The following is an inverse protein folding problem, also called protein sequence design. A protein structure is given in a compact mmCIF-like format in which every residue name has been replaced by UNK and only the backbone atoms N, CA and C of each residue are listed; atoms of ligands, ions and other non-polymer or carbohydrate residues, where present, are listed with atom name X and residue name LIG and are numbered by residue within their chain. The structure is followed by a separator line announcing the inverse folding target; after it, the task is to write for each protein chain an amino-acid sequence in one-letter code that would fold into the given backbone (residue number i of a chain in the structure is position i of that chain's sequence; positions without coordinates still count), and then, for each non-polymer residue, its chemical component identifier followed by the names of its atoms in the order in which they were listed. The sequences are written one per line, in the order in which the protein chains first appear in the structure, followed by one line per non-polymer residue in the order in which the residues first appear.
data_IF_878374801165
#
_entry.id   IF_878374801165
#
_cell.length_a   1.000
_cell.length_b   1.000
_cell.length_c   1.000
_cell.angle_alpha   90.00
_cell.angle_beta   90.00
_cell.angle_gamma   90.00
#
_symmetry.space_group_name_H-M   'P 1'
#
loop_
_entity.id
_entity.type
_entity.pdbx_description
1 polymer ?
#
# COMPACT_ATOMS: atom_id res chain seq x y z
N UNK A 1 -1.83 13.51 -13.66
CA UNK A 1 -0.42 13.54 -14.20
C UNK A 1 0.62 13.06 -13.78
N UNK A 2 0.64 14.14 -12.76
CA UNK A 2 2.25 14.02 -12.05
C UNK A 2 1.94 12.73 -10.92
N UNK A 3 0.62 12.60 -10.82
CA UNK A 3 0.58 10.83 -9.93
C UNK A 3 1.14 9.34 -11.08
N UNK A 4 0.08 9.42 -12.58
CA UNK A 4 0.51 8.65 -13.28
C UNK A 4 2.28 8.50 -13.43
N UNK A 5 3.07 9.91 -13.60
CA UNK A 5 4.43 9.91 -13.88
C UNK A 5 5.55 9.58 -13.09
N UNK A 6 4.78 9.56 -11.23
CA UNK A 6 5.46 9.49 -10.54
C UNK A 6 5.34 7.42 -10.25
N UNK A 7 4.39 7.25 -10.72
CA UNK A 7 4.02 5.30 -10.01
C UNK A 7 4.69 5.20 -11.68
N UNK A 8 4.96 5.69 -12.58
CA UNK A 8 5.72 4.98 -13.88
C UNK A 8 7.17 5.46 -13.51
N UNK A 9 8.00 6.23 -13.25
CA UNK A 9 9.14 6.40 -12.14
C UNK A 9 9.86 5.48 -11.64
N UNK A 10 8.58 5.29 -10.56
CA UNK A 10 9.00 3.94 -9.65
C UNK A 10 8.93 2.82 -9.49
N UNK A 11 7.79 2.49 -10.35
CA UNK A 11 8.15 0.98 -11.71
C UNK A 11 9.61 0.83 -11.98
N UNK A 12 10.26 1.93 -12.70
CA UNK A 12 11.35 1.59 -13.82
C UNK A 12 11.77 1.70 -12.96
N UNK A 13 12.42 2.70 -11.67
CA UNK A 13 13.94 2.38 -10.87
C UNK A 13 13.41 1.26 -9.69
N UNK A 14 12.67 0.97 -9.17
CA UNK A 14 12.24 -0.61 -8.51
C UNK A 14 12.32 -1.82 -9.55
N UNK A 15 11.92 -1.89 -10.79
CA UNK A 15 12.60 -3.10 -11.45
C UNK A 15 14.37 -3.00 -11.94
N UNK A 16 14.35 -1.84 -12.22
CA UNK A 16 16.05 -1.50 -12.88
C UNK A 16 16.71 -2.10 -11.38
N UNK A 17 16.44 -1.61 -10.25
CA UNK A 17 16.78 -1.82 -8.91
C UNK A 17 17.01 -3.54 -8.51
N UNK A 18 15.93 -3.95 -9.13
CA UNK A 18 15.88 -5.82 -8.96
C UNK A 18 16.18 -6.42 -9.58
N UNK A 19 16.39 -6.30 -10.79
CA UNK A 19 16.29 -6.83 -12.24
C UNK A 19 15.90 -8.14 -12.66
N UNK A 20 16.63 -8.84 -13.15
CA UNK A 20 15.91 -10.07 -14.38
C UNK A 20 16.16 -11.84 -13.40
N UNK A 21 17.12 -11.58 -12.27
CA UNK A 21 17.98 -12.91 -12.38
C UNK A 21 17.43 -13.03 -10.79
N UNK A 22 16.12 -13.54 -10.31
CA UNK A 22 16.27 -13.64 -9.05
C UNK A 22 16.60 -14.91 -8.42
N UNK A 23 17.39 -15.13 -7.29
CA UNK A 23 17.83 -16.12 -6.36
C UNK A 23 16.54 -16.24 -5.37
N UNK A 24 16.34 -17.87 -4.87
CA UNK A 24 15.23 -18.10 -4.27
C UNK A 24 15.24 -17.35 -3.50
N UNK A 25 15.97 -16.70 -2.79
CA UNK A 25 16.32 -16.05 -1.22
C UNK A 25 15.74 -14.40 -1.57
N UNK A 26 16.06 -14.12 -3.14
CA UNK A 26 15.56 -12.31 -3.07
C UNK A 26 14.26 -12.36 -3.27
N UNK A 27 13.26 -13.71 -3.90
CA UNK A 27 11.77 -13.33 -4.03
C UNK A 27 10.92 -12.35 -2.85
N UNK A 28 11.15 -13.06 -1.39
CA UNK A 28 10.41 -12.23 -0.71
C UNK A 28 10.83 -10.55 -0.41
N UNK A 29 12.01 -10.63 -0.48
CA UNK A 29 12.32 -8.83 -0.39
C UNK A 29 12.01 -8.26 -1.62
N UNK A 30 11.93 -8.83 -2.89
CA UNK A 30 11.62 -7.81 -4.21
C UNK A 30 10.18 -7.70 -3.96
N UNK A 31 9.32 -8.75 -3.24
CA UNK A 31 7.80 -8.61 -3.54
C UNK A 31 7.66 -7.49 -2.48
N UNK A 32 8.61 -7.76 -1.44
CA UNK A 32 8.02 -7.05 -0.14
C UNK A 32 8.24 -5.43 -0.44
N UNK A 33 9.88 -4.81 -1.53
CA UNK A 33 10.16 -3.60 -1.73
C UNK A 33 9.16 -2.87 -2.45
N UNK A 34 8.67 -4.12 -3.84
CA UNK A 34 7.64 -3.26 -4.48
C UNK A 34 6.20 -2.98 -4.36
N UNK A 35 5.61 -4.07 -3.23
CA UNK A 35 4.42 -3.58 -2.46
C UNK A 35 4.87 -2.43 -1.43
N UNK A 36 5.65 -2.10 -0.55
CA UNK A 36 6.08 -1.04 0.03
C UNK A 36 6.28 0.28 -0.88
N UNK A 37 6.77 0.33 -1.91
CA UNK A 37 6.90 1.59 -2.85
C UNK A 37 5.18 1.68 -3.36
N UNK A 38 4.56 0.65 -3.72
CA UNK A 38 3.11 0.99 -4.46
C UNK A 38 2.67 2.06 -3.16
N UNK A 39 2.76 0.91 -2.23
CA UNK A 39 1.80 1.70 -0.88
C UNK A 39 1.91 3.02 -0.53
N UNK A 40 3.68 3.48 -0.30
CA UNK A 40 3.82 4.54 -0.10
C UNK A 40 3.01 5.55 -0.89
N UNK A 41 3.19 5.48 -2.18
CA UNK A 41 2.99 6.43 -3.53
C UNK A 41 1.17 6.19 -3.06
N UNK A 42 0.43 5.17 -3.33
CA UNK A 42 -1.10 5.02 -3.19
C UNK A 42 -1.25 6.26 -1.93
N UNK A 43 -0.47 5.71 -0.63
CA UNK A 43 -0.96 6.84 0.39
C UNK A 43 -0.75 7.88 0.46
N UNK A 44 0.12 8.68 0.03
CA UNK A 44 0.54 10.01 -0.74
C UNK A 44 -0.42 10.70 -1.56
N UNK A 45 -0.76 10.24 -2.39
CA UNK A 45 -1.67 10.49 -3.82
C UNK A 45 -3.01 10.61 -2.55
N UNK A 46 -3.96 9.86 -2.03
CA UNK A 46 -5.04 9.37 -1.41
C UNK A 46 -5.42 10.77 0.24
N UNK A 47 -4.17 10.72 0.70
CA UNK A 47 -3.65 11.89 1.54
C UNK A 47 -3.69 13.52 1.16
N UNK A 48 -3.57 13.19 -0.36
CA UNK A 48 -3.52 14.88 -1.15
C UNK A 48 -5.29 14.89 -0.99
N UNK A 49 -5.38 13.84 -1.12
CA UNK A 49 -7.05 14.27 -2.31
C UNK A 49 -7.80 14.17 -1.08
N UNK A 50 -7.81 13.62 -0.10
CA UNK A 50 -8.56 13.92 1.52
C UNK A 50 -8.27 15.35 2.29
N UNK A 51 -7.14 15.18 2.54
CA UNK A 51 -6.20 16.80 3.18
C UNK A 51 -7.02 18.56 2.17
N UNK A 52 -7.27 18.36 0.76
CA UNK A 52 -8.11 18.91 0.32
C UNK A 52 -9.58 19.22 0.02
N UNK A 53 -10.33 18.29 0.59
CA UNK A 53 -11.72 17.75 0.76
C UNK A 53 -12.12 18.65 2.38
N UNK A 54 -10.94 18.30 3.45
CA UNK A 54 -10.74 18.31 4.82
C UNK A 54 -11.77 19.42 5.46
N UNK A 55 -11.85 20.50 4.90
CA UNK A 55 -12.77 21.53 5.36
C UNK A 55 -14.15 21.35 5.00
N UNK A 56 -14.50 20.83 3.80
CA UNK A 56 -15.49 20.58 3.65
C UNK A 56 -16.28 19.65 4.56
N UNK A 57 -15.58 18.50 4.56
CA UNK A 57 -15.99 17.43 5.78
C UNK A 57 -15.89 18.06 7.27
N UNK A 58 -15.16 18.68 7.29
CA UNK A 58 -15.41 19.85 9.08
C UNK A 58 -16.54 20.38 9.02
N UNK A 59 -17.59 21.20 7.70
CA UNK A 59 -18.78 21.83 8.28
C UNK A 59 -19.49 20.73 7.43
N UNK A 60 -19.14 19.94 7.08
CA UNK A 60 -20.62 18.84 6.89
C UNK A 60 -20.47 17.67 7.87
N UNK A 61 -19.54 18.09 8.95
CA UNK A 61 -19.50 16.96 10.36
C UNK A 61 -20.44 17.59 11.58
N UNK A 62 -20.45 19.10 11.30
CA UNK A 62 -20.85 20.15 12.25
C UNK A 62 -22.35 20.42 12.41
N UNK A 63 -22.88 19.94 10.30
CA UNK A 63 -23.68 19.98 10.39
C UNK A 63 -24.83 18.46 11.01
N UNK A 64 -23.98 17.87 10.77
CA UNK A 64 -24.32 16.65 11.81
C UNK A 64 -24.52 15.17 10.62
N UNK A 65 -23.31 15.20 9.97
CA UNK A 65 -23.14 14.26 9.00
C UNK A 65 -22.08 13.35 9.26
N UNK A 66 -22.86 12.22 9.60
CA UNK A 66 -21.94 10.83 10.02
C UNK A 66 -20.62 10.40 9.17
N UNK A 67 -19.40 10.36 10.06
CA UNK A 67 -18.09 10.39 9.53
C UNK A 67 -18.05 8.94 8.58
N UNK A 68 -19.00 8.07 9.30
CA UNK A 68 -19.04 6.84 8.39
C UNK A 68 -20.21 7.08 6.70
N UNK A 69 -20.66 7.51 6.60
CA UNK A 69 -21.13 8.03 5.38
C UNK A 69 -20.47 8.67 4.52
N UNK A 70 -19.07 9.45 5.14
CA UNK A 70 -18.32 10.50 4.31
C UNK A 70 -17.27 9.41 3.78
N UNK A 71 -16.93 8.36 4.95
CA UNK A 71 -15.92 7.29 4.80
C UNK A 71 -16.17 6.55 3.21
N UNK A 72 -17.24 6.45 3.16
CA UNK A 72 -18.08 5.44 2.17
C UNK A 72 -17.74 6.37 0.54
N UNK A 73 -18.89 7.47 0.95
CA UNK A 73 -18.78 8.08 -0.36
C UNK A 73 -17.07 8.46 -0.93
N UNK A 74 -16.16 8.61 0.08
CA UNK A 74 -15.08 8.72 -0.55
C UNK A 74 -14.64 7.52 -1.11
N UNK A 75 -14.85 6.27 -0.28
CA UNK A 75 -14.07 5.09 -0.94
C UNK A 75 -14.22 4.99 -2.01
N UNK A 76 -15.91 5.03 -2.56
CA UNK A 76 -16.62 5.02 -3.83
C UNK A 76 -15.94 5.71 -5.19
N UNK A 77 -15.78 7.01 -4.58
CA UNK A 77 -14.96 8.16 -5.20
C UNK A 77 -13.89 7.73 -5.86
N UNK A 78 -13.24 7.13 -5.06
CA UNK A 78 -11.51 6.61 -4.81
C UNK A 78 -10.92 5.05 -5.83
N UNK A 79 -12.26 4.70 -5.48
CA UNK A 79 -12.01 3.09 -6.28
C UNK A 79 -11.95 3.27 -7.52
N UNK A 80 -12.22 4.13 -8.46
CA UNK A 80 -11.22 4.07 -9.50
C UNK A 80 -10.26 4.18 -9.37
N UNK A 81 -9.32 5.20 -9.20
CA UNK A 81 -7.64 5.12 -8.58
C UNK A 81 -7.04 4.47 -7.73
N UNK A 82 -7.75 3.22 -7.10
CA UNK A 82 -7.27 2.51 -6.55
C UNK A 82 -7.43 1.15 -6.94
N UNK A 83 -8.38 1.72 -8.45
CA UNK A 83 -8.00 0.08 -9.32
C UNK A 83 -6.80 0.38 -9.96
N UNK A 84 -7.23 1.50 -10.80
CA UNK A 84 -5.59 2.01 -12.08
C UNK A 84 -4.45 2.15 -11.79
N UNK A 85 -4.45 2.36 -10.53
CA UNK A 85 -2.77 2.93 -9.75
C UNK A 85 -1.87 1.48 -10.03
N UNK A 86 -2.68 0.31 -9.02
CA UNK A 86 -2.00 -0.87 -9.08
C UNK A 86 -1.53 -1.33 -10.65
N UNK A 87 -2.40 -1.22 -11.30
CA UNK A 87 -2.40 -1.33 -12.47
C UNK A 87 -1.12 -1.18 -13.60
N UNK A 88 -1.13 0.50 -13.25
CA UNK A 88 -0.20 1.41 -13.70
C UNK A 88 1.42 0.80 -13.83
N UNK A 89 1.24 0.58 -12.23
CA UNK A 89 2.80 0.57 -11.57
C UNK A 89 3.14 -1.12 -11.95
N UNK A 90 2.40 -1.80 -11.91
CA UNK A 90 2.90 -3.24 -12.51
C UNK A 90 2.72 -3.69 -13.63
N UNK A 91 1.99 -2.88 -14.51
CA UNK A 91 2.62 -3.13 -15.84
C UNK A 91 4.06 -3.08 -16.38
N UNK A 92 4.61 -1.94 -15.82
CA UNK A 92 5.67 -1.35 -16.24
C UNK A 92 6.34 -2.06 -15.56
N UNK A 93 7.08 -2.87 -13.97
CA UNK A 93 7.13 -3.82 -12.99
C UNK A 93 7.33 -5.18 -13.72
N UNK A 94 5.93 -5.51 -13.86
CA UNK A 94 5.95 -6.80 -14.73
C UNK A 94 6.96 -7.11 -15.88
N UNK A 95 6.74 -6.68 -16.72
CA UNK A 95 7.69 -6.35 -18.36
C UNK A 95 9.23 -6.25 -17.45
N UNK A 96 9.48 -5.74 -16.64
CA UNK A 96 10.82 -5.30 -16.74
C UNK A 96 11.45 -6.39 -15.66
N UNK A 97 11.13 -7.02 -14.56
CA UNK A 97 11.70 -8.12 -13.85
C UNK A 97 11.16 -9.56 -13.65
N UNK A 98 9.84 -9.56 -14.93
CA UNK A 98 9.54 -10.78 -15.78
C UNK A 98 9.09 -11.58 -14.23
N UNK A 99 8.54 -11.51 -13.13
CA UNK A 99 8.07 -12.62 -11.85
C UNK A 99 7.30 -14.03 -12.31
N UNK A 100 7.46 -14.57 -11.34
CA UNK A 100 7.14 -16.23 -11.65
C UNK A 100 6.01 -15.95 -11.63
N UNK A 101 4.81 -15.15 -10.65
CA UNK A 101 3.39 -15.45 -10.97
C UNK A 101 2.68 -15.07 -11.81
N UNK A 102 1.57 -15.10 -12.08
CA UNK A 102 0.60 -14.35 -13.31
C UNK A 102 0.36 -13.21 -12.56
N UNK A 103 0.46 -12.25 -13.96
CA UNK A 103 0.07 -10.57 -14.01
C UNK A 103 -1.39 -10.26 -12.82
N UNK A 104 -2.44 -11.14 -12.71
CA UNK A 104 -3.77 -11.43 -12.12
C UNK A 104 -3.31 -11.34 -10.79
N UNK A 105 -2.74 -12.29 -10.56
CA UNK A 105 -2.61 -11.88 -8.80
C UNK A 105 -2.12 -11.49 -8.26
N UNK A 106 -0.90 -10.71 -8.85
CA UNK A 106 -0.33 -9.36 -8.48
C UNK A 106 -0.55 -8.35 -8.36
N UNK A 107 -1.44 -8.32 -9.51
CA UNK A 107 -2.64 -6.91 -9.27
C UNK A 107 -3.55 -7.40 -8.58
N UNK A 108 -4.41 -8.35 -7.82
CA UNK A 108 -5.40 -8.36 -6.85
C UNK A 108 -4.63 -8.04 -5.26
N UNK A 109 -3.26 -8.64 -5.47
CA UNK A 109 -2.74 -8.30 -4.29
C UNK A 109 -2.49 -6.47 -4.03
N UNK A 110 -2.07 -5.98 -5.32
CA UNK A 110 -1.57 -4.84 -5.25
C UNK A 110 -3.00 -3.83 -4.92
N UNK A 111 -4.21 -4.21 -5.55
CA UNK A 111 -5.51 -3.64 -5.56
C UNK A 111 -5.71 -3.48 -3.86
N UNK A 112 -5.50 -4.84 -3.03
CA UNK A 112 -5.65 -4.34 -1.68
C UNK A 112 -5.17 -3.63 -0.69
N UNK A 113 -3.38 -3.76 -0.86
CA UNK A 113 -2.89 -2.49 -0.50
C UNK A 113 -3.02 -1.27 -0.85
N UNK A 114 -3.66 -1.26 -2.21
CA UNK A 114 -3.88 0.44 -2.59
C UNK A 114 -5.28 0.51 -1.84
N UNK A 115 -6.13 -0.24 -1.50
CA UNK A 115 -7.57 0.09 -0.59
C UNK A 115 -6.43 -0.10 0.58
N UNK A 116 -6.38 -0.61 1.20
CA UNK A 116 -5.66 -0.63 2.10
C UNK A 116 -5.26 0.95 2.99
N UNK A 117 -4.48 1.20 2.14
CA UNK A 117 -3.63 2.72 2.63
C UNK A 117 -4.74 3.95 2.13
N UNK A 118 -6.14 3.72 1.32
CA UNK A 118 -6.37 4.89 1.66
C UNK A 118 -7.33 4.91 2.56
N UNK A 119 -7.56 3.76 3.01
CA UNK A 119 -8.75 3.40 4.68
C UNK A 119 -7.48 4.40 5.82
N UNK A 120 -6.06 3.87 5.78
CA UNK A 120 -5.19 4.43 6.81
C UNK A 120 -5.47 6.20 6.32
N UNK A 121 -4.86 6.73 4.85
CA UNK A 121 -5.02 7.96 4.64
C UNK A 121 -6.51 9.30 5.16
N UNK A 122 -7.08 8.28 5.37
CA UNK A 122 -8.46 9.03 5.98
C UNK A 122 -8.53 8.84 7.10
N UNK A 123 -8.36 7.92 7.72
CA UNK A 123 -8.17 8.26 9.68
C UNK A 123 -7.53 8.65 10.03
N UNK A 124 -5.71 9.09 8.92
CA UNK A 124 -4.84 10.36 9.26
C UNK A 124 -5.49 11.01 8.98
N UNK A 125 -6.66 11.54 7.99
CA UNK A 125 -7.26 13.08 7.34
C UNK A 125 -8.40 13.66 8.56
N UNK A 126 -8.77 12.69 9.57
CA UNK A 126 -9.83 12.96 10.11
C UNK A 126 -8.73 13.65 11.73
N UNK A 127 -7.76 12.96 11.90
CA UNK A 127 -6.46 13.18 12.71
C UNK A 127 -6.92 14.90 13.07
N UNK A 128 -6.67 15.32 14.39
CA UNK A 128 -6.09 16.69 14.66
C UNK A 128 -4.55 17.21 14.38
N UNK A 129 -4.20 16.51 13.13
CA UNK A 129 -2.50 17.05 13.43
C UNK A 129 -2.67 17.76 12.36
N UNK A 130 -1.97 18.71 12.25
CA UNK A 130 -2.13 19.80 11.38
C UNK A 130 -1.68 19.64 9.77
N UNK A 131 -2.13 20.16 8.53
CA UNK A 131 -2.09 19.68 7.85
C UNK A 131 -0.46 19.09 6.71
N UNK A 132 0.38 19.84 6.81
CA UNK A 132 1.57 20.02 6.75
C UNK A 132 2.45 18.87 7.38
N UNK A 133 2.13 18.65 8.34
CA UNK A 133 2.57 17.11 8.85
C UNK A 133 1.63 16.29 8.69
N UNK A 134 0.46 16.08 8.05
CA UNK A 134 -0.08 14.84 8.16
C UNK A 134 -0.03 14.14 6.74
N UNK A 135 0.47 14.69 5.92
CA UNK A 135 1.59 13.86 4.50
C UNK A 135 2.72 13.36 5.26
N UNK A 136 3.77 13.59 6.07
CA UNK A 136 5.23 13.04 6.52
C UNK A 136 4.84 12.46 7.11
N UNK A 137 3.72 12.49 8.07
CA UNK A 137 3.21 11.34 9.45
C UNK A 137 2.04 10.17 8.83
N UNK A 138 1.73 10.14 7.69
CA UNK A 138 1.43 8.93 6.79
C UNK A 138 1.73 8.20 6.08
N UNK A 139 3.08 8.99 5.58
CA UNK A 139 4.24 7.99 4.49
C UNK A 139 5.25 7.45 5.92
N UNK A 140 5.55 7.71 6.86
CA UNK A 140 6.05 7.57 7.93
C UNK A 140 5.31 6.07 8.39
N UNK A 141 4.06 6.24 9.15
CA UNK A 141 2.82 5.55 9.41
C UNK A 141 3.30 4.09 8.35
N UNK A 142 3.20 4.61 6.82
CA UNK A 142 2.99 3.22 5.88
C UNK A 142 4.45 2.71 5.88
N UNK A 143 5.68 3.18 6.01
CA UNK A 143 7.04 2.76 6.01
C UNK A 143 7.50 1.77 7.40
N UNK A 144 6.93 2.58 8.28
CA UNK A 144 6.91 1.56 9.67
C UNK A 144 5.99 0.49 9.49
N UNK A 145 4.47 0.55 9.30
CA UNK A 145 3.97 -0.94 8.99
C UNK A 145 4.17 -1.74 7.78
N UNK A 146 4.97 -1.11 6.20
CA UNK A 146 5.77 -1.68 5.80
C UNK A 146 6.62 -2.26 5.48
N UNK A 147 7.71 -1.32 6.23
CA UNK A 147 8.79 -2.07 5.77
C UNK A 147 9.50 -2.67 7.82
N UNK A 148 9.10 -2.18 8.80
CA UNK A 148 9.64 -2.39 9.89
C UNK A 148 8.67 -3.71 10.48
N UNK A 149 7.13 -4.00 10.40
CA UNK A 149 6.19 -4.69 10.52
C UNK A 149 5.94 -6.06 9.36
N UNK A 150 7.00 -6.12 8.34
CA UNK A 150 6.52 -7.14 6.98
C UNK A 150 7.20 -8.55 7.96
N UNK A 151 7.33 -8.58 8.80
CA UNK A 151 7.84 -9.83 9.34
C UNK A 151 9.60 -10.72 9.37
N UNK A 152 10.41 -9.74 8.91
CA UNK A 152 11.60 -9.98 8.45
C UNK A 152 12.34 -9.59 9.84
N UNK A 153 11.97 -8.85 11.23
CA UNK A 153 13.05 -8.11 12.26
C UNK A 153 11.78 -7.52 13.11
N UNK A 154 10.93 -8.35 14.23
CA UNK A 154 10.86 -9.66 14.80
C UNK A 154 10.09 -10.93 13.83
N UNK A 155 10.77 -11.65 13.99
CA UNK A 155 9.91 -13.43 13.35
C UNK A 155 8.60 -13.60 14.24
N UNK A 156 7.89 -14.26 13.30
CA UNK A 156 6.60 -14.42 14.22
C UNK A 156 6.90 -15.63 15.04
N UNK A 157 7.68 -16.20 14.95
CA UNK A 157 7.97 -17.30 15.73
C UNK A 157 8.42 -16.13 16.97
N UNK A 158 9.14 -15.48 17.45
CA UNK A 158 9.67 -14.44 18.32
C UNK A 158 8.71 -13.86 18.96
N UNK A 159 7.50 -13.63 18.50
CA UNK A 159 6.68 -12.49 18.84
C UNK A 159 5.46 -13.56 19.39
N UNK A 160 5.20 -14.71 18.87
CA UNK A 160 4.10 -14.97 18.83
C UNK A 160 3.16 -15.27 20.87
N UNK A 161 1.81 -14.77 20.95
CA UNK A 161 1.53 -14.77 22.22
C UNK A 161 1.23 -13.25 22.81
N UNK A 162 2.15 -12.33 22.05
CA UNK A 162 2.53 -10.95 22.34
C UNK A 162 1.63 -10.27 21.68
N UNK A 163 1.55 -8.81 22.54
CA UNK A 163 1.14 -7.51 21.61
C UNK A 163 1.74 -7.39 20.17
N UNK A 164 2.99 -7.28 20.81
CA UNK A 164 3.38 -7.65 19.13
C UNK A 164 3.33 -8.51 18.03
N UNK A 165 2.28 -9.31 18.11
CA UNK A 165 1.62 -10.36 16.96
C UNK A 165 0.59 -9.63 16.74
N UNK A 166 0.17 -9.14 17.43
CA UNK A 166 -1.08 -7.80 17.23
C UNK A 166 -0.73 -7.02 16.17
N UNK A 167 0.48 -6.22 16.07
CA UNK A 167 1.05 -5.12 15.84
C UNK A 167 1.59 -5.83 14.61
N UNK A 168 1.77 -7.09 14.30
CA UNK A 168 2.59 -7.82 13.20
C UNK A 168 1.01 -8.13 12.10
N UNK A 169 -0.12 -8.39 13.02
CA UNK A 169 -1.03 -8.89 12.31
C UNK A 169 -1.80 -7.33 10.89
N UNK A 170 -1.55 -6.46 11.49
CA UNK A 170 -1.96 -4.78 11.16
C UNK A 170 -0.88 -4.42 10.14
N UNK A 171 0.30 -4.95 9.73
CA UNK A 171 0.75 -4.73 8.37
C UNK A 171 0.73 -5.21 6.92
N UNK A 172 -0.05 -4.71 6.25
CA UNK A 172 -0.63 -5.01 5.21
C UNK A 172 0.58 -5.55 4.17
N UNK A 173 1.78 -5.01 4.51
CA UNK A 173 3.28 -5.95 3.55
C UNK A 173 3.28 -7.48 4.05
N UNK A 174 2.97 -7.46 4.79
CA UNK A 174 3.51 -8.78 5.51
C UNK A 174 2.23 -9.78 4.60
N UNK A 175 1.00 -9.16 5.00
CA UNK A 175 -0.17 -9.98 4.36
C UNK A 175 0.53 -10.36 2.57
N UNK A 176 0.49 -9.29 2.18
CA UNK A 176 0.69 -9.00 0.80
C UNK A 176 1.92 -10.38 0.58
N UNK A 177 2.81 -9.88 1.20
CA UNK A 177 4.22 -11.01 0.63
C UNK A 177 3.89 -12.40 0.74
N UNK A 178 3.02 -12.42 2.09
CA UNK A 178 2.69 -13.92 2.02
C UNK A 178 1.63 -14.41 1.29
N UNK A 179 0.86 -13.56 0.63
CA UNK A 179 -0.16 -14.38 0.00
C UNK A 179 0.74 -14.24 -1.66
N UNK A 180 1.35 -13.52 -2.44
CA UNK A 180 2.08 -13.58 -3.53
C UNK A 180 3.11 -14.84 -3.41
N UNK A 181 3.84 -15.28 -2.14
CA UNK A 181 4.72 -16.27 -1.94
C UNK A 181 3.45 -17.69 -2.27
N UNK A 182 2.81 -17.46 -1.61
CA UNK A 182 1.63 -18.78 -2.01
C UNK A 182 1.07 -19.09 -3.50
N UNK A 183 0.82 -18.11 -4.26
CA UNK A 183 0.57 -17.88 -5.58
C UNK A 183 1.76 -18.32 -6.57
N UNK A 184 3.05 -17.61 -5.92
CA UNK A 184 4.06 -18.45 -7.17
C UNK A 184 4.11 -19.86 -6.29
N UNK A 185 4.20 -20.36 -5.01
CA UNK A 185 4.07 -21.66 -4.62
C UNK A 185 2.88 -22.78 -5.53
N UNK A 186 1.74 -22.11 -5.95
CA UNK A 186 1.07 -22.90 -6.29
C UNK A 186 1.17 -23.34 -8.10
N UNK A 187 1.67 -22.07 -8.67
CA UNK A 187 1.81 -22.45 -10.47
C UNK A 187 3.56 -23.37 -10.16
N UNK A 188 4.08 -23.63 -9.69
CA UNK A 188 5.03 -24.86 -9.68
C UNK A 188 4.72 -26.46 -9.54
N UNK A 189 3.04 -26.46 -9.54
CA UNK A 189 3.02 -27.60 -9.01
C UNK A 189 1.71 -28.28 -10.81
#
# INVERSE_FOLDING_TARGET
MLDTLLLLAAACIVGLVQGYKWDLGGVTSNITMTYLVLAVLSCVVHLRAFSSIRHVQGHEHSVGVSPFATFFSLNITELGWIAISPAIYLAVYYYMVTPRAPFADYYVIGLLVCWWNSGMAYAVSLSPIPPQAQQVFSAILTLILGAFLNGLSPSIRSARGSVVEAVLGLSYNRWATEAAIVQVSSDQR
#
